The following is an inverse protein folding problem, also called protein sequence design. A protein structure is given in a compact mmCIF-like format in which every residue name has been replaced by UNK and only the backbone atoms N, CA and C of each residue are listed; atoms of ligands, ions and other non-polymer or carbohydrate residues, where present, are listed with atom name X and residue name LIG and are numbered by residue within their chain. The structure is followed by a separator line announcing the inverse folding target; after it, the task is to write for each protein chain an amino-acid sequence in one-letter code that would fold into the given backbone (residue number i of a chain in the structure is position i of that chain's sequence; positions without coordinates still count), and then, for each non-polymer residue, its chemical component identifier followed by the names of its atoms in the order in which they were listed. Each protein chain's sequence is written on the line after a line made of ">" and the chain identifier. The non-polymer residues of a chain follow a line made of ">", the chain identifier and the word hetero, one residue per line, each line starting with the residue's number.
data_IF_179381620068
#
_entry.id   IF_179381620068
#
_cell.length_a   1.000
_cell.length_b   1.000
_cell.length_c   1.000
_cell.angle_alpha   90.00
_cell.angle_beta   90.00
_cell.angle_gamma   90.00
#
_symmetry.space_group_name_H-M   'P 1'
#
loop_
_entity.id
_entity.type
_entity.pdbx_description
1 polymer ?
#
# COMPACT_ATOMS: atom_id res chain seq x y z
N UNK A 1 10.09 2.16 -17.35
CA UNK A 1 9.21 3.69 -16.83
C UNK A 1 8.30 2.43 -15.61
N UNK A 2 8.31 3.21 -14.26
CA UNK A 2 7.22 2.35 -13.82
C UNK A 2 5.62 3.02 -13.31
N UNK A 3 4.80 2.36 -14.23
CA UNK A 3 2.96 2.62 -14.15
C UNK A 3 2.63 1.96 -12.73
N UNK A 4 3.06 1.12 -12.22
CA UNK A 4 2.25 0.28 -11.38
C UNK A 4 2.87 0.10 -9.71
N UNK A 5 2.74 0.40 -9.16
CA UNK A 5 2.90 -0.45 -7.62
C UNK A 5 2.21 -1.44 -7.26
N UNK A 6 2.36 -2.85 -6.51
CA UNK A 6 1.29 -3.57 -6.39
C UNK A 6 1.56 -3.30 -4.41
N UNK A 7 0.72 -3.63 -3.69
CA UNK A 7 0.59 -3.25 -2.52
C UNK A 7 -0.14 -4.30 -2.07
N UNK A 8 0.43 -4.97 -1.14
CA UNK A 8 -0.39 -6.06 -0.35
C UNK A 8 0.58 -6.06 1.31
N UNK A 9 -0.80 -6.41 1.92
CA UNK A 9 -0.42 -6.38 3.39
C UNK A 9 -0.97 -7.70 3.77
N UNK A 10 -0.23 -8.84 4.97
CA UNK A 10 -0.72 -9.91 4.88
C UNK A 10 -0.75 -9.79 6.79
N UNK A 11 -1.43 -10.37 7.33
CA UNK A 11 -1.42 -10.58 8.84
C UNK A 11 -1.47 -12.16 8.95
N UNK A 12 -1.04 -12.87 9.07
CA UNK A 12 -1.23 -14.46 9.43
C UNK A 12 -1.23 -14.39 11.22
N UNK A 13 -1.67 -13.85 11.92
CA UNK A 13 -2.42 -14.19 13.33
C UNK A 13 -2.83 -13.71 13.67
N UNK A 14 -4.39 -13.12 13.02
CA UNK A 14 -5.91 -12.87 13.47
C UNK A 14 -7.06 -13.00 12.54
N UNK A 15 -7.87 -12.74 13.40
CA UNK A 15 -9.27 -12.85 12.91
C UNK A 15 -9.89 -11.92 12.76
N UNK A 16 -10.18 -11.07 11.66
CA UNK A 16 -10.63 -9.47 11.86
C UNK A 16 -11.79 -9.60 11.27
N UNK A 17 -12.47 -8.68 12.24
CA UNK A 17 -14.03 -8.91 11.49
C UNK A 17 -13.98 -7.86 10.31
N UNK A 18 -15.16 -7.89 9.69
CA UNK A 18 -15.06 -6.93 8.22
C UNK A 18 -15.29 -5.93 8.42
N UNK A 19 -15.59 -5.20 9.76
CA UNK A 19 -15.31 -3.43 10.19
C UNK A 19 -14.02 -3.37 10.11
N UNK A 20 -12.82 -3.89 10.89
CA UNK A 20 -12.01 -3.84 11.21
C UNK A 20 -10.85 -3.74 9.82
N UNK A 21 -11.11 -4.57 9.11
CA UNK A 21 -10.46 -4.69 7.82
C UNK A 21 -10.96 -3.72 6.40
N UNK A 22 -12.19 -3.19 6.83
CA UNK A 22 -12.54 -1.87 6.42
C UNK A 22 -11.71 -0.80 6.72
N UNK A 23 -11.94 -0.29 8.17
CA UNK A 23 -10.87 0.39 8.70
C UNK A 23 -9.91 0.09 7.75
N UNK A 24 -9.06 -0.90 8.45
CA UNK A 24 -7.28 -0.81 7.59
C UNK A 24 -7.50 -0.58 6.57
N UNK A 25 -8.23 -0.77 5.65
CA UNK A 25 -8.34 -0.53 4.61
C UNK A 25 -8.22 0.85 4.16
N UNK A 26 -9.06 1.55 4.84
CA UNK A 26 -9.30 2.79 4.06
C UNK A 26 -7.84 3.78 4.93
N UNK A 27 -7.31 3.22 6.35
CA UNK A 27 -6.47 4.20 6.61
C UNK A 27 -4.97 3.35 5.85
N UNK A 28 -4.77 2.73 5.30
CA UNK A 28 -3.77 2.03 4.30
C UNK A 28 -4.32 3.21 2.99
N UNK A 29 -5.07 3.18 2.64
CA UNK A 29 -5.50 3.93 1.40
C UNK A 29 -5.10 5.76 1.79
N UNK A 30 -5.45 5.93 2.85
CA UNK A 30 -5.02 7.70 3.38
C UNK A 30 -3.76 7.47 3.09
N UNK A 31 -2.63 6.62 3.64
CA UNK A 31 -1.55 6.87 3.23
C UNK A 31 -1.06 7.24 2.30
N UNK A 32 -1.40 5.47 1.66
CA UNK A 32 -1.17 5.83 -0.37
C UNK A 32 -1.04 7.45 -0.45
N UNK A 33 -2.21 7.76 -0.55
CA UNK A 33 -2.41 8.83 -0.91
C UNK A 33 -1.97 10.45 -0.43
N UNK A 34 -1.98 10.58 0.95
CA UNK A 34 -0.97 11.44 1.74
C UNK A 34 0.67 11.29 1.17
N UNK A 35 1.18 9.97 0.92
CA UNK A 35 2.43 9.90 0.99
C UNK A 35 3.12 9.97 -0.88
N UNK A 36 1.82 9.72 -1.73
CA UNK A 36 1.79 10.30 -3.00
C UNK A 36 1.79 11.63 -3.35
N UNK A 37 0.39 12.54 -2.91
CA UNK A 37 0.82 13.70 -2.69
C UNK A 37 2.28 14.64 -2.25
N UNK A 38 2.71 13.97 -1.13
CA UNK A 38 3.92 14.44 -0.26
C UNK A 38 5.57 14.50 -1.18
N UNK A 39 5.28 13.42 -1.59
CA UNK A 39 6.67 12.88 -2.61
C UNK A 39 6.49 13.21 -4.36
N UNK A 40 5.37 12.46 -4.78
CA UNK A 40 5.21 12.96 -6.10
C UNK A 40 4.74 13.58 -6.92
N UNK A 41 3.56 13.94 -6.02
CA UNK A 41 3.01 15.24 -6.62
C UNK A 41 1.42 14.78 -7.68
N UNK A 42 1.87 13.29 -8.08
CA UNK A 42 1.23 12.67 -9.32
C UNK A 42 0.24 12.14 -9.45
N UNK A 43 -0.69 12.47 -10.34
CA UNK A 43 -2.52 12.03 -10.23
C UNK A 43 -2.07 9.79 -9.81
N UNK A 44 -2.28 9.42 -9.17
CA UNK A 44 -2.59 8.38 -8.83
C UNK A 44 -4.07 7.58 -8.36
N UNK A 45 -4.61 6.51 -9.01
CA UNK A 45 -5.62 5.56 -8.58
C UNK A 45 -5.41 4.15 -7.76
N UNK A 46 -5.66 4.26 -7.39
CA UNK A 46 -6.11 2.98 -6.14
C UNK A 46 -6.76 2.00 -6.75
N UNK A 47 -6.55 1.04 -6.95
CA UNK A 47 -7.50 -0.37 -7.70
C UNK A 47 -7.53 -1.36 -6.84
N UNK A 48 -8.47 -2.11 -6.25
CA UNK A 48 -8.64 -3.41 -5.40
C UNK A 48 -8.10 -4.76 -6.51
N UNK A 49 -7.09 -5.53 -6.27
CA UNK A 49 -6.81 -6.78 -6.73
C UNK A 49 -7.45 -7.91 -6.20
N UNK A 50 -8.18 -9.03 -6.80
CA UNK A 50 -9.10 -10.06 -6.41
C UNK A 50 -7.66 -10.83 -6.00
N UNK A 51 -7.48 -11.23 -4.80
CA UNK A 51 -7.06 -12.68 -4.56
C UNK A 51 -7.60 -13.00 -3.08
N UNK A 52 -7.61 -14.55 -3.57
CA UNK A 52 -8.04 -15.21 -2.54
C UNK A 52 -7.61 -15.94 -1.51
N UNK A 53 -6.69 -14.98 -0.06
CA UNK A 53 -6.00 -15.87 0.46
C UNK A 53 -6.41 -15.62 2.23
N UNK A 54 -6.15 -16.51 3.09
CA UNK A 54 -6.81 -16.56 4.12
C UNK A 54 -6.28 -15.55 4.97
N UNK A 55 -4.59 -14.79 4.37
CA UNK A 55 -3.70 -13.86 5.59
C UNK A 55 -3.44 -12.95 4.42
N UNK A 56 -4.51 -12.72 3.74
CA UNK A 56 -4.38 -11.28 3.05
C UNK A 56 -5.62 -10.10 3.42
N UNK A 57 -4.78 -9.02 4.10
CA UNK A 57 -6.20 -7.93 4.51
C UNK A 57 -6.15 -6.99 3.46
N UNK A 58 -5.28 -6.72 2.64
CA UNK A 58 -5.32 -5.75 1.33
C UNK A 58 -4.14 -6.26 0.19
N UNK A 59 -4.94 -5.99 -0.84
CA UNK A 59 -3.79 -5.92 -1.82
C UNK A 59 -4.84 -5.16 -2.91
N UNK A 60 -4.04 -4.29 -3.19
CA UNK A 60 -3.97 -3.09 -4.50
C UNK A 60 -2.83 -2.56 -5.36
N UNK A 61 -3.61 -2.03 -6.06
CA UNK A 61 -2.46 -1.45 -7.08
C UNK A 61 -2.27 0.05 -6.89
N UNK A 62 -1.51 0.84 -7.04
CA UNK A 62 -1.43 2.14 -7.19
C UNK A 62 -0.87 2.21 -8.66
N UNK A 63 -1.89 2.28 -9.34
CA UNK A 63 -2.16 3.54 -10.85
C UNK A 63 -1.54 4.28 -10.94
N UNK A 64 -0.47 4.92 -11.76
CA UNK A 64 0.00 6.52 -12.32
C UNK A 64 -0.21 6.85 -13.03
N UNK A 65 -0.87 7.69 -13.49
CA UNK A 65 -1.63 8.59 -14.43
C UNK A 65 -0.47 8.91 -16.07
N UNK A 66 0.76 8.93 -14.90
CA UNK A 66 1.98 9.17 -15.22
C UNK A 66 2.72 8.40 -15.06
N UNK A 67 3.72 7.85 -15.86
CA UNK A 67 5.17 7.02 -15.49
C UNK A 67 5.78 7.89 -15.17
N UNK A 68 6.28 6.98 -13.62
CA UNK A 68 7.11 7.46 -12.75
C UNK A 68 8.49 6.72 -12.78
N UNK A 69 9.95 7.80 -13.12
CA UNK A 69 10.98 6.82 -13.13
C UNK A 69 11.43 6.18 -12.03
N UNK A 70 12.29 5.52 -12.37
CA UNK A 70 13.08 4.49 -11.02
C UNK A 70 13.62 6.00 -9.75
N UNK A 71 13.98 6.79 -10.16
CA UNK A 71 14.59 7.71 -8.96
C UNK A 71 13.43 8.29 -8.33
N UNK A 72 12.40 8.57 -9.09
CA UNK A 72 11.22 9.02 -8.51
C UNK A 72 10.81 8.20 -7.31
N UNK A 73 10.42 7.02 -8.26
CA UNK A 73 9.60 5.96 -6.84
C UNK A 73 10.35 5.33 -6.09
N UNK A 74 11.40 5.64 -6.07
CA UNK A 74 12.75 4.91 -4.76
C UNK A 74 12.31 5.60 -3.46
N UNK A 75 12.36 6.98 -3.45
CA UNK A 75 12.12 7.68 -2.05
C UNK A 75 10.08 7.47 -1.48
N UNK A 76 9.66 7.66 -2.71
CA UNK A 76 7.84 7.36 -2.67
C UNK A 76 8.11 5.82 -1.67
N UNK A 77 8.39 4.70 -2.26
CA UNK A 77 8.57 3.43 -1.50
C UNK A 77 8.90 3.49 -0.39
N UNK A 78 10.25 3.87 -0.41
CA UNK A 78 10.66 4.05 1.48
C UNK A 78 10.01 5.00 2.05
N UNK A 79 9.24 5.91 1.60
CA UNK A 79 8.39 6.60 2.73
C UNK A 79 7.18 6.45 2.95
N UNK A 80 6.47 5.70 1.75
CA UNK A 80 5.24 4.51 1.91
C UNK A 80 5.52 3.20 2.89
N UNK A 81 6.64 2.77 2.87
CA UNK A 81 6.88 1.63 3.81
C UNK A 81 7.15 2.00 5.16
N UNK A 82 7.86 3.49 5.57
CA UNK A 82 8.25 3.71 6.76
C UNK A 82 6.66 3.77 7.33
N UNK A 83 5.79 4.85 6.53
CA UNK A 83 4.15 5.15 6.93
C UNK A 83 3.97 4.61 7.25
N UNK A 84 3.46 3.52 6.63
CA UNK A 84 3.06 1.91 6.90
C UNK A 84 3.06 1.47 8.03
N UNK A 85 4.42 0.78 7.98
CA UNK A 85 5.03 0.38 9.23
C UNK A 85 4.65 1.22 10.65
N UNK A 86 4.63 2.28 10.38
CA UNK A 86 4.48 3.47 11.56
C UNK A 86 2.90 3.31 12.04
N UNK A 87 2.16 3.32 11.34
CA UNK A 87 1.13 3.07 11.32
C UNK A 87 0.32 2.21 11.79
N UNK A 88 0.90 0.70 11.36
CA UNK A 88 0.33 -0.39 11.49
C UNK A 88 0.93 -0.94 13.07
N UNK A 89 1.82 -0.45 13.51
CA UNK A 89 2.55 -0.77 14.63
C UNK A 89 1.80 0.36 16.03
N UNK A 90 0.84 1.77 15.56
CA UNK A 90 0.53 2.10 16.64
C UNK A 90 -0.82 1.75 16.52
N UNK A 91 -1.58 1.19 15.50
CA UNK A 91 -2.50 -0.23 15.67
C UNK A 91 -2.21 -1.35 15.73
N UNK A 92 -1.13 -1.62 16.32
CA UNK A 92 -0.80 -2.85 17.34
C UNK A 92 -0.56 -4.39 16.32
N UNK A 93 -0.21 -3.89 14.76
CA UNK A 93 -0.16 -4.99 13.91
C UNK A 93 1.38 -5.25 13.59
N UNK A 94 2.26 -5.52 14.76
CA UNK A 94 3.50 -5.90 14.36
C UNK A 94 4.19 -6.70 13.28
N UNK A 95 3.42 -7.88 13.08
CA UNK A 95 3.43 -9.22 12.36
C UNK A 95 2.40 -8.66 10.92
N UNK A 96 2.51 -7.53 10.45
CA UNK A 96 1.93 -7.38 8.91
C UNK A 96 3.16 -7.15 8.59
N UNK A 97 2.76 -8.08 7.51
CA UNK A 97 3.76 -8.22 6.00
C UNK A 97 3.56 -7.22 5.02
N UNK A 98 4.27 -6.03 4.36
CA UNK A 98 3.99 -4.92 3.54
C UNK A 98 4.82 -5.85 2.11
N UNK A 99 4.20 -6.13 1.62
CA UNK A 99 5.06 -6.23 -0.26
C UNK A 99 4.49 -5.03 -0.84
N UNK A 100 5.57 -4.18 -1.31
CA UNK A 100 5.68 -3.23 -2.21
C UNK A 100 6.30 -3.43 -3.77
N UNK A 101 5.84 -4.10 -4.55
CA UNK A 101 6.24 -4.67 -6.01
C UNK A 101 6.08 -3.41 -7.03
N UNK A 102 7.28 -2.95 -8.11
CA UNK A 102 7.24 -2.17 -8.77
C UNK A 102 6.74 -3.15 -10.07
N UNK A 103 5.57 -2.78 -11.02
CA UNK A 103 5.48 -3.02 -12.29
C UNK A 103 6.65 -2.64 -13.43
N UNK A 104 6.76 -2.59 -14.35
CA UNK A 104 7.56 -1.64 -15.24
C UNK A 104 6.63 -2.19 -16.62
N UNK A 105 6.43 -1.33 -17.23
CA UNK A 105 6.17 -1.53 -19.15
C UNK A 105 7.45 -1.73 -19.80
#
# INVERSE_FOLDING_TARGET
>A
MIQTIHLQLTDPGNAWTDRERHLLQMLVLHICAHTNYRILGKPMRVRPMVVSSIHLLLNHQLQFEDPVSEAEVKPFLESLQVELERTLSLCHLQKADILLLTESD
#
